data_IF_480198119378
#
_entry.id   IF_480198119378
#
_cell.length_a   1.000
_cell.length_b   1.000
_cell.length_c   1.000
_cell.angle_alpha   90.00
_cell.angle_beta   90.00
_cell.angle_gamma   90.00
#
_symmetry.space_group_name_H-M   'P 1'
#
loop_
_entity.id
_entity.type
_entity.pdbx_description
1 polymer ?
#
# COMPACT_ATOMS: atom_id res chain seq x y z
N UNK A 1 6.79 13.32 -23.10
CA UNK A 1 6.28 13.06 -23.04
C UNK A 1 5.72 12.62 -22.19
N UNK A 2 5.53 12.46 -22.52
CA UNK A 2 5.27 12.26 -21.43
C UNK A 2 4.56 11.21 -20.24
N UNK A 3 5.31 10.64 -20.49
CA UNK A 3 5.44 9.76 -19.54
C UNK A 3 5.23 10.08 -18.45
N UNK A 4 5.73 11.27 -18.22
CA UNK A 4 5.20 11.89 -17.13
C UNK A 4 4.03 11.96 -16.53
N UNK A 5 2.91 12.76 -17.49
CA UNK A 5 1.77 12.36 -17.00
C UNK A 5 0.95 11.68 -16.43
N UNK A 6 1.35 10.46 -16.75
CA UNK A 6 0.30 9.30 -16.08
C UNK A 6 1.61 9.14 -15.13
N UNK A 7 2.44 9.39 -14.74
CA UNK A 7 3.12 9.04 -13.23
C UNK A 7 2.51 8.91 -11.99
N UNK A 8 1.64 9.56 -11.87
CA UNK A 8 0.93 9.52 -10.51
C UNK A 8 -0.15 8.58 -10.70
N UNK A 9 -0.70 8.31 -11.56
CA UNK A 9 -2.06 7.39 -12.01
C UNK A 9 -0.91 6.17 -12.20
N UNK A 10 0.07 6.14 -12.67
CA UNK A 10 1.06 4.80 -12.92
C UNK A 10 2.02 4.19 -11.77
N UNK A 11 1.53 4.85 -10.20
CA UNK A 11 2.31 4.19 -8.80
C UNK A 11 2.32 3.27 -9.09
N UNK A 12 3.87 2.08 -8.88
CA UNK A 12 3.56 0.85 -8.83
C UNK A 12 2.44 0.60 -7.60
N UNK A 13 2.06 -0.35 -7.41
CA UNK A 13 1.38 -1.16 -6.60
C UNK A 13 2.14 -0.97 -5.42
N UNK A 14 3.33 -1.45 -5.24
CA UNK A 14 3.68 -1.68 -3.60
C UNK A 14 3.79 -0.05 -3.24
N UNK A 15 4.21 0.85 -3.92
CA UNK A 15 4.22 2.44 -3.41
C UNK A 15 3.17 2.99 -2.74
N UNK A 16 1.98 2.42 -3.62
CA UNK A 16 0.83 2.70 -3.72
C UNK A 16 0.20 2.43 -2.16
N UNK A 17 0.71 1.25 -1.73
CA UNK A 17 0.31 0.48 -0.76
C UNK A 17 1.09 0.51 0.51
N UNK A 18 2.53 1.05 0.26
CA UNK A 18 3.09 2.03 1.01
C UNK A 18 2.50 3.02 1.75
N UNK A 19 2.47 3.98 0.64
CA UNK A 19 1.74 5.26 1.17
C UNK A 19 0.44 4.99 1.88
N UNK A 20 -0.51 3.88 1.47
CA UNK A 20 -2.15 4.23 2.05
C UNK A 20 -1.29 3.38 4.03
N UNK A 21 -0.80 2.43 3.78
CA UNK A 21 -0.30 2.11 5.07
C UNK A 21 0.08 3.13 5.93
N UNK A 22 1.26 4.01 5.66
CA UNK A 22 1.91 4.95 6.71
C UNK A 22 1.00 6.20 6.93
N UNK A 23 -0.23 6.13 6.43
CA UNK A 23 -1.29 7.08 6.62
C UNK A 23 -2.17 6.57 7.46
N UNK A 24 -2.81 5.15 7.28
CA UNK A 24 -3.36 4.38 8.24
C UNK A 24 -3.24 4.23 9.16
N UNK A 25 -1.65 3.74 9.49
CA UNK A 25 -0.99 3.47 10.90
C UNK A 25 -0.87 4.68 11.80
N UNK A 26 -0.80 5.82 11.10
CA UNK A 26 -0.74 6.98 11.42
C UNK A 26 -2.10 7.65 12.12
N UNK A 27 -3.27 7.25 11.62
CA UNK A 27 -4.61 7.07 11.67
C UNK A 27 -5.28 6.58 12.97
N UNK A 28 -4.78 5.18 12.82
CA UNK A 28 -5.61 4.22 13.53
C UNK A 28 -4.94 3.62 14.64
N UNK A 29 -3.21 3.26 14.06
CA UNK A 29 -2.74 2.51 14.31
C UNK A 29 -2.57 1.15 13.72
N UNK A 30 -1.32 0.66 13.95
CA UNK A 30 -0.76 -0.40 13.09
C UNK A 30 -1.92 -1.66 13.36
N UNK A 31 -2.20 -2.01 14.63
CA UNK A 31 -2.98 -3.41 15.31
C UNK A 31 -4.19 -2.88 14.63
N UNK A 32 -5.13 -1.68 14.75
CA UNK A 32 -6.30 -1.73 14.12
C UNK A 32 -6.35 -1.58 12.80
N UNK A 33 -5.49 -1.56 11.63
CA UNK A 33 -5.59 -1.79 10.47
C UNK A 33 -5.38 -2.95 9.61
N UNK A 34 -6.76 -2.92 8.85
CA UNK A 34 -6.70 -4.61 8.39
C UNK A 34 -6.02 -4.27 6.86
N UNK A 35 -6.24 -5.51 6.57
CA UNK A 35 -5.40 -5.94 5.17
C UNK A 35 -6.76 -5.31 4.06
N UNK A 36 -7.67 -5.48 4.25
CA UNK A 36 -9.03 -5.50 3.86
C UNK A 36 -9.11 -3.85 3.34
N UNK A 37 -8.75 -3.01 4.45
CA UNK A 37 -8.55 -1.70 4.35
C UNK A 37 -7.56 -1.35 3.50
N UNK A 38 -6.50 -1.65 3.96
CA UNK A 38 -5.00 -1.37 3.16
C UNK A 38 -5.44 -1.83 1.43
N UNK A 39 -5.60 -2.61 0.71
CA UNK A 39 -5.65 -3.19 -0.16
C UNK A 39 -7.27 -2.26 -1.13
N UNK A 40 -8.17 -1.84 -0.46
CA UNK A 40 -9.71 -1.31 -0.16
C UNK A 40 -8.92 0.27 -1.00
N UNK A 41 -8.38 0.92 -0.18
CA UNK A 41 -8.12 2.17 -0.02
C UNK A 41 -6.48 2.11 -1.12
N UNK A 42 -5.40 1.25 -1.23
CA UNK A 42 -4.51 1.03 -2.28
C UNK A 42 -5.17 1.16 -3.90
N UNK A 43 -6.40 0.69 -3.38
CA UNK A 43 -6.53 0.36 -4.90
C UNK A 43 -6.52 -0.89 -5.45
N UNK A 44 -5.83 -1.83 -4.86
CA UNK A 44 -4.94 -2.94 -5.52
C UNK A 44 -5.81 -4.02 -5.26
N UNK A 45 -5.91 -5.42 -5.70
CA UNK A 45 -6.30 -6.36 -5.65
C UNK A 45 -5.93 -7.19 -4.47
N UNK A 46 -6.37 -8.46 -3.44
CA UNK A 46 -5.78 -8.72 -2.75
C UNK A 46 -4.71 -9.80 -2.95
N UNK A 47 -4.58 -9.85 -3.59
CA UNK A 47 -3.97 -10.50 -4.48
C UNK A 47 -2.34 -10.59 -4.63
N UNK A 48 -2.59 -9.04 -5.43
CA UNK A 48 -1.57 -7.97 -6.01
C UNK A 48 -0.73 -7.99 -4.48
N UNK A 49 -1.50 -7.65 -3.28
CA UNK A 49 -0.98 -7.04 -2.15
C UNK A 49 0.01 -8.79 -1.77
N UNK A 50 -0.45 -9.43 -1.53
CA UNK A 50 0.23 -11.31 -1.13
C UNK A 50 1.41 -11.26 -1.91
N UNK A 51 1.44 -10.99 -3.17
CA UNK A 51 2.44 -10.76 -4.20
C UNK A 51 3.32 -9.89 -3.85
N UNK A 52 3.05 -9.20 -3.32
CA UNK A 52 3.98 -7.91 -2.76
C UNK A 52 4.76 -8.01 -1.36
N UNK A 53 3.77 -8.12 -0.22
CA UNK A 53 4.30 -8.36 1.10
C UNK A 53 3.65 -9.04 1.65
N UNK A 54 3.03 -10.43 1.30
CA UNK A 54 2.37 -11.60 2.35
C UNK A 54 1.75 -10.78 3.54
N UNK A 55 2.12 -9.96 4.28
CA UNK A 55 1.21 -9.65 5.36
C UNK A 55 1.52 -7.92 6.06
N UNK A 56 0.73 -7.77 7.00
CA UNK A 56 1.33 -6.19 7.55
C UNK A 56 2.62 -6.04 7.41
N UNK A 57 3.01 -7.37 8.25
CA UNK A 57 4.61 -7.48 8.79
C UNK A 57 5.34 -7.18 7.56
N UNK A 58 5.36 -7.47 6.66
CA UNK A 58 6.14 -7.47 5.62
C UNK A 58 5.72 -6.09 4.97
N UNK A 59 5.15 -5.23 5.48
CA UNK A 59 4.67 -3.58 4.97
C UNK A 59 5.77 -2.98 6.09
N UNK A 60 6.16 -3.49 6.93
CA UNK A 60 6.39 -2.33 7.97
C UNK A 60 7.79 -2.91 7.91
N UNK A 61 8.66 -4.30 7.68
CA UNK A 61 9.49 -4.59 7.07
C UNK A 61 10.28 -3.79 5.71
N UNK A 62 9.59 -2.88 4.74
CA UNK A 62 9.79 -2.12 3.64
C UNK A 62 9.97 -0.93 4.88
N UNK A 63 9.32 -0.57 5.87
CA UNK A 63 9.27 1.03 6.47
C UNK A 63 10.36 1.26 6.88
N UNK A 64 10.71 -0.01 7.42
CA UNK A 64 11.66 0.25 8.52
C UNK A 64 13.58 -0.02 8.01
#
# INVERSE_FOLDING_TARGET
>A
MIAIAHTSASLPAKKRILTVCVKLFLEKGYKKTTLAEIVEKANVSYSSFQNIFRAKDGVLTELV
#
